data_IF_437848538558
#
_entry.id   IF_437848538558
#
_cell.length_a   1.000
_cell.length_b   1.000
_cell.length_c   1.000
_cell.angle_alpha   90.00
_cell.angle_beta   90.00
_cell.angle_gamma   90.00
#
_symmetry.space_group_name_H-M   'P 1'
#
loop_
_entity.id
_entity.type
_entity.pdbx_description
1 polymer ?
#
# COMPACT_ATOMS: atom_id res chain seq x y z
N UNK A 1 -21.46 -26.49 -15.46
CA UNK A 1 -21.02 -26.10 -16.87
C UNK A 1 -20.70 -24.36 -16.86
N UNK A 2 -21.46 -23.61 -16.13
CA UNK A 2 -21.67 -22.10 -16.15
C UNK A 2 -20.65 -21.97 -14.84
N UNK A 3 -20.98 -22.38 -13.64
CA UNK A 3 -19.46 -22.49 -12.53
C UNK A 3 -18.14 -23.01 -12.63
N UNK A 4 -18.71 -23.88 -13.66
CA UNK A 4 -17.07 -24.87 -13.99
C UNK A 4 -16.08 -23.62 -15.06
N UNK A 5 -16.85 -23.36 -16.03
CA UNK A 5 -15.81 -22.32 -16.69
C UNK A 5 -16.06 -20.61 -15.88
N UNK A 6 -16.45 -20.22 -15.39
CA UNK A 6 -15.94 -19.07 -13.94
C UNK A 6 -15.04 -19.70 -13.37
N UNK A 7 -14.88 -20.70 -12.65
CA UNK A 7 -13.95 -21.17 -11.63
C UNK A 7 -12.52 -21.77 -12.24
N UNK A 8 -12.40 -21.56 -13.59
CA UNK A 8 -11.37 -22.15 -14.76
C UNK A 8 -10.32 -20.54 -15.11
N UNK A 9 -11.39 -19.71 -15.32
CA UNK A 9 -11.48 -18.24 -15.78
C UNK A 9 -10.58 -17.91 -14.65
N UNK A 10 -11.61 -17.48 -13.23
CA UNK A 10 -10.59 -17.35 -11.75
C UNK A 10 -9.34 -17.79 -12.04
N UNK A 11 -8.74 -18.90 -12.02
CA UNK A 11 -7.99 -19.56 -11.86
C UNK A 11 -7.25 -18.64 -12.96
N UNK A 12 -7.37 -18.70 -14.31
CA UNK A 12 -6.33 -18.33 -15.29
C UNK A 12 -6.09 -16.57 -14.48
N UNK A 13 -7.04 -16.04 -14.51
CA UNK A 13 -6.98 -14.80 -13.91
C UNK A 13 -5.63 -14.39 -12.68
N UNK A 14 -6.00 -15.80 -11.80
CA UNK A 14 -5.06 -15.25 -10.60
C UNK A 14 -3.55 -15.39 -10.90
N UNK A 15 -3.52 -17.23 -11.76
CA UNK A 15 -2.00 -17.26 -12.31
C UNK A 15 -1.59 -15.80 -13.23
N UNK A 16 -2.38 -15.24 -14.09
CA UNK A 16 -1.60 -14.68 -14.51
C UNK A 16 -1.39 -12.81 -13.54
N UNK A 17 -2.28 -12.35 -12.75
CA UNK A 17 -1.75 -11.69 -12.02
C UNK A 17 -0.35 -11.67 -11.27
N UNK A 18 -0.03 -13.43 -10.66
CA UNK A 18 0.97 -13.42 -10.05
C UNK A 18 2.23 -13.57 -10.94
N UNK A 19 1.95 -14.17 -12.02
CA UNK A 19 3.13 -13.94 -12.86
C UNK A 19 3.78 -12.20 -13.09
N UNK A 20 3.04 -11.50 -13.84
CA UNK A 20 2.99 -10.06 -13.20
C UNK A 20 3.52 -9.93 -11.81
N UNK A 21 2.93 -9.90 -11.00
CA UNK A 21 3.81 -9.43 -9.74
C UNK A 21 5.05 -9.62 -9.26
N UNK A 22 5.19 -10.98 -9.94
CA UNK A 22 6.90 -11.69 -9.61
C UNK A 22 7.66 -11.01 -10.62
N UNK A 23 7.30 -10.33 -11.49
CA UNK A 23 7.80 -9.48 -12.53
C UNK A 23 8.02 -8.14 -12.08
N UNK A 24 7.13 -7.55 -11.25
CA UNK A 24 6.74 -5.86 -10.95
C UNK A 24 7.45 -6.20 -9.49
N UNK A 25 9.12 -6.22 -9.03
CA UNK A 25 9.92 -5.50 -7.83
C UNK A 25 9.08 -4.37 -7.25
N UNK A 26 7.81 -4.14 -7.07
CA UNK A 26 8.07 -2.74 -6.11
C UNK A 26 8.44 -2.58 -4.83
N UNK A 27 9.48 -1.62 -4.47
CA UNK A 27 9.98 -1.49 -3.59
C UNK A 27 8.68 -0.90 -2.34
N UNK A 28 7.90 -0.21 -2.24
CA UNK A 28 6.49 -0.73 -2.42
C UNK A 28 6.03 -1.84 -1.38
N UNK A 29 6.26 -3.16 -1.62
CA UNK A 29 5.99 -3.97 -1.29
C UNK A 29 6.77 -5.00 -0.64
N UNK A 30 7.94 -4.97 -0.83
CA UNK A 30 9.50 -5.70 -0.82
C UNK A 30 10.13 -4.62 0.61
N UNK A 31 10.02 -3.61 0.73
CA UNK A 31 10.93 -3.08 2.01
C UNK A 31 10.27 -3.11 3.38
N UNK A 32 11.02 -3.39 3.90
CA UNK A 32 10.77 -3.74 5.36
C UNK A 32 9.66 -2.74 5.94
N UNK A 33 8.86 -3.13 7.07
CA UNK A 33 8.13 -2.13 8.00
C UNK A 33 8.78 -1.09 8.38
N UNK A 34 10.00 -1.06 9.06
CA UNK A 34 10.93 -0.18 9.62
C UNK A 34 11.50 1.29 9.09
N UNK A 35 11.88 0.49 7.51
CA UNK A 35 12.15 1.12 6.21
C UNK A 35 10.45 2.10 5.86
N UNK A 36 9.78 1.40 5.73
CA UNK A 36 8.21 2.09 5.22
C UNK A 36 8.16 2.86 6.25
N UNK A 37 8.77 2.58 7.86
CA UNK A 37 7.95 3.72 8.55
C UNK A 37 8.44 4.94 8.85
N UNK A 38 10.17 4.62 8.50
CA UNK A 38 11.13 5.99 8.70
C UNK A 38 10.64 6.88 7.15
N UNK A 39 10.37 6.52 6.12
CA UNK A 39 9.67 6.79 5.10
C UNK A 39 8.27 8.19 5.09
N UNK A 40 7.80 7.43 5.93
CA UNK A 40 6.19 8.03 6.14
C UNK A 40 6.31 9.09 7.46
N UNK A 41 7.52 8.80 7.81
CA UNK A 41 7.63 10.09 8.99
C UNK A 41 8.62 10.82 8.80
N UNK A 42 8.90 11.29 7.52
CA UNK A 42 9.68 12.05 6.47
C UNK A 42 8.39 12.36 5.70
N UNK A 43 7.70 12.05 5.42
CA UNK A 43 6.00 12.84 4.94
C UNK A 43 5.55 13.80 5.94
N UNK A 44 6.14 13.87 7.33
CA UNK A 44 5.22 15.10 7.89
C UNK A 44 5.65 16.35 7.70
N UNK A 45 4.71 17.29 7.65
CA UNK A 45 4.92 18.69 7.07
C UNK A 45 6.18 19.27 8.40
N UNK A 46 7.10 20.66 7.70
CA UNK A 46 7.82 21.10 8.45
C UNK A 46 6.95 22.02 9.48
N UNK A 47 5.59 22.35 9.14
CA UNK A 47 5.00 23.64 10.00
C UNK A 47 3.54 22.19 10.15
N UNK A 48 3.02 22.10 11.06
CA UNK A 48 2.11 21.29 11.06
C UNK A 48 0.58 21.78 11.87
N UNK A 49 1.21 23.35 11.38
CA UNK A 49 -0.23 24.36 11.35
C UNK A 49 -0.23 24.69 9.91
N UNK A 50 0.28 24.43 8.82
CA UNK A 50 0.16 24.51 7.85
C UNK A 50 -0.72 23.90 6.75
N UNK A 51 -1.89 25.00 7.11
CA UNK A 51 -3.82 24.90 6.05
C UNK A 51 -3.31 24.01 4.86
N UNK A 52 -2.13 24.39 4.32
CA UNK A 52 -2.37 23.72 2.49
C UNK A 52 -1.36 22.48 3.05
N UNK A 53 -0.86 21.93 3.71
CA UNK A 53 -0.23 20.79 3.86
C UNK A 53 -1.21 19.34 4.03
N UNK A 54 -0.90 18.51 2.99
CA UNK A 54 -1.62 17.52 3.22
C UNK A 54 -1.52 16.62 4.29
N UNK A 55 -2.44 15.97 5.04
CA UNK A 55 -2.30 14.90 5.84
C UNK A 55 -1.65 13.98 5.06
N UNK A 56 -0.44 13.47 5.58
CA UNK A 56 -0.09 12.27 5.33
C UNK A 56 -0.34 10.76 5.77
N UNK A 57 -1.15 10.88 7.00
CA UNK A 57 -1.61 9.89 7.44
C UNK A 57 -2.59 9.40 6.64
N UNK A 58 -3.54 10.35 6.06
CA UNK A 58 -4.79 10.05 5.03
C UNK A 58 -4.14 9.49 3.82
N UNK A 59 -3.24 10.60 2.99
CA UNK A 59 -2.98 10.19 2.05
C UNK A 59 -2.20 8.91 1.97
N UNK A 60 -0.96 8.73 2.46
CA UNK A 60 -0.32 7.19 2.70
C UNK A 60 -1.64 6.03 3.46
N UNK A 61 -2.81 6.38 3.32
CA UNK A 61 -3.44 5.26 4.27
C UNK A 61 -4.49 5.10 3.19
N UNK A 62 -4.39 5.64 1.63
CA UNK A 62 -5.32 5.38 0.49
C UNK A 62 -4.66 4.78 -0.01
N UNK A 63 -3.06 4.70 0.02
CA UNK A 63 -2.13 3.86 -1.16
C UNK A 63 -3.07 2.32 -1.43
N UNK A 64 -2.80 1.88 -0.73
CA UNK A 64 -2.79 -0.07 -0.28
C UNK A 64 -3.27 -0.10 1.03
N UNK A 65 -3.81 -1.47 1.44
CA UNK A 65 -3.67 -2.30 2.46
C UNK A 65 -2.84 -2.16 3.37
N UNK A 66 -1.69 -2.63 3.37
CA UNK A 66 -0.53 -2.42 3.98
C UNK A 66 0.08 -1.34 3.75
N UNK A 67 0.20 -0.47 3.22
CA UNK A 67 0.58 0.69 3.83
C UNK A 67 -0.60 1.58 4.79
N UNK A 68 -1.70 1.75 4.52
CA UNK A 68 -2.71 1.83 5.89
C UNK A 68 -2.42 0.73 7.24
N UNK A 69 -2.39 -0.04 6.92
CA UNK A 69 -1.86 -1.12 8.14
C UNK A 69 -0.40 -0.20 8.80
N UNK A 70 0.68 0.39 8.27
CA UNK A 70 1.98 0.87 8.87
C UNK A 70 1.44 2.12 9.47
N UNK A 71 0.48 3.33 8.16
CA UNK A 71 -0.07 4.28 8.72
C UNK A 71 -0.59 4.53 9.98
N UNK A 72 -1.21 3.57 10.51
CA UNK A 72 -2.39 3.31 11.78
C UNK A 72 -1.71 3.09 13.12
N UNK A 73 -0.65 2.15 12.49
CA UNK A 73 0.52 1.72 13.68
C UNK A 73 1.58 2.95 14.42
N UNK A 74 1.68 3.93 13.85
CA UNK A 74 2.54 5.18 13.56
C UNK A 74 1.57 6.50 14.50
N UNK A 75 1.48 6.24 15.84
CA UNK A 75 0.77 7.80 16.17
C UNK A 75 1.41 8.98 16.21
N UNK A 76 2.74 9.06 14.87
CA UNK A 76 3.04 10.16 15.03
C UNK A 76 2.88 10.93 13.75
N UNK A 77 2.48 10.37 12.91
CA UNK A 77 1.64 10.86 12.04
C UNK A 77 0.06 11.19 12.15
N UNK A 78 -0.61 11.28 13.13
CA UNK A 78 -1.86 11.59 13.80
C UNK A 78 -1.70 12.77 14.23
#
# INVERSE_FOLDING_TARGET
>A
ARITEINEEIARLVAERHALSESLTFPVVTLPVEITSQIFLHCLPDNPLDPTAFNPSIVLGHVCRQWRGVALSLPQLW
#
